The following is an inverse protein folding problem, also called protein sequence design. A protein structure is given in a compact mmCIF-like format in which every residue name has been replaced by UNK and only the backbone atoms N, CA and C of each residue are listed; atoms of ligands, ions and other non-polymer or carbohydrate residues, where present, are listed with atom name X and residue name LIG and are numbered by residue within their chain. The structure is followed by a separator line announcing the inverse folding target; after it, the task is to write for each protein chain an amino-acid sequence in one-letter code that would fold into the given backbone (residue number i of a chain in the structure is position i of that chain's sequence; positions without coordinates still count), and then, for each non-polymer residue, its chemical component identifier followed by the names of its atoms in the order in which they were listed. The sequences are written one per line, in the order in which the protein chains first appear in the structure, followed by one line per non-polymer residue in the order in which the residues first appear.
data_IF_406461743175
#
_entry.id   IF_406461743175
#
_cell.length_a   1.000
_cell.length_b   1.000
_cell.length_c   1.000
_cell.angle_alpha   90.00
_cell.angle_beta   90.00
_cell.angle_gamma   90.00
#
_symmetry.space_group_name_H-M   'P 1'
#
loop_
_entity.id
_entity.type
_entity.pdbx_description
1 polymer ?
#
# COMPACT_ATOMS: atom_id res chain seq x y z
N UNK A 1 38.29 -5.59 -54.50
CA UNK A 1 37.21 -6.23 -55.87
C UNK A 1 36.23 -6.88 -54.75
N UNK A 2 35.17 -5.99 -54.91
CA UNK A 2 33.56 -6.75 -54.26
C UNK A 2 33.49 -7.23 -52.70
N UNK A 3 32.36 -6.10 -52.03
CA UNK A 3 31.09 -6.13 -51.52
C UNK A 3 30.25 -7.30 -51.45
N UNK A 4 29.67 -8.02 -50.50
CA UNK A 4 28.32 -8.32 -50.51
C UNK A 4 28.45 -9.88 -49.16
N UNK A 5 26.70 -9.53 -48.27
CA UNK A 5 25.89 -10.02 -47.38
C UNK A 5 26.01 -11.27 -46.86
N UNK A 6 25.99 -11.26 -45.98
CA UNK A 6 24.19 -11.78 -44.69
C UNK A 6 25.32 -12.95 -44.28
N UNK A 7 24.71 -13.38 -42.97
CA UNK A 7 23.69 -12.99 -41.64
C UNK A 7 22.48 -14.61 -42.39
N UNK A 8 23.02 -15.57 -41.62
CA UNK A 8 22.04 -16.89 -41.24
C UNK A 8 22.91 -17.97 -41.07
N UNK A 9 22.65 -18.04 -39.93
CA UNK A 9 22.60 -20.15 -39.24
C UNK A 9 23.87 -20.83 -39.59
N UNK A 10 24.25 -20.85 -37.97
CA UNK A 10 24.57 -22.27 -37.23
C UNK A 10 23.82 -22.09 -36.27
N UNK A 11 22.61 -22.91 -36.23
CA UNK A 11 22.18 -23.54 -35.73
C UNK A 11 22.36 -25.42 -35.79
N UNK A 12 22.11 -26.41 -34.54
CA UNK A 12 22.30 -27.55 -34.19
C UNK A 12 23.76 -27.97 -33.71
N UNK A 13 23.24 -28.54 -32.74
CA UNK A 13 22.77 -29.52 -31.71
C UNK A 13 23.16 -29.31 -30.75
N UNK A 14 22.04 -29.88 -29.56
CA UNK A 14 21.86 -31.11 -28.44
C UNK A 14 21.31 -30.69 -27.27
N UNK A 15 20.07 -31.09 -27.72
CA UNK A 15 19.10 -31.88 -26.55
C UNK A 15 18.82 -31.27 -25.03
N UNK A 16 18.55 -31.00 -24.31
CA UNK A 16 18.30 -30.43 -23.18
C UNK A 16 16.45 -29.12 -22.67
N UNK A 17 15.59 -29.34 -24.02
CA UNK A 17 14.26 -28.92 -23.97
C UNK A 17 13.61 -30.17 -23.64
N UNK A 18 13.16 -30.69 -22.52
CA UNK A 18 11.71 -31.30 -22.02
C UNK A 18 11.47 -31.13 -20.38
N UNK A 19 10.91 -29.66 -20.46
CA UNK A 19 10.36 -29.81 -18.75
C UNK A 19 10.15 -28.27 -18.69
N UNK A 20 8.85 -27.84 -19.27
CA UNK A 20 8.51 -26.37 -18.47
C UNK A 20 7.05 -26.10 -19.60
N UNK A 21 6.42 -27.14 -19.34
CA UNK A 21 5.00 -27.21 -19.93
C UNK A 21 4.15 -28.26 -19.18
N UNK A 22 4.15 -28.25 -17.85
CA UNK A 22 2.75 -28.86 -17.25
C UNK A 22 3.04 -28.67 -15.65
N UNK A 23 2.44 -26.88 -15.35
CA UNK A 23 1.80 -26.84 -14.35
C UNK A 23 0.77 -25.79 -14.14
N UNK A 24 -0.15 -26.38 -14.90
CA UNK A 24 -1.73 -26.34 -14.49
C UNK A 24 -2.00 -27.42 -13.34
N UNK A 25 -1.74 -26.51 -12.26
CA UNK A 25 -2.22 -26.88 -11.25
C UNK A 25 -4.04 -26.67 -11.42
N UNK A 26 -4.26 -27.75 -11.85
CA UNK A 26 -5.94 -27.70 -11.37
C UNK A 26 -5.99 -27.31 -10.03
N UNK A 27 -6.28 -26.06 -9.79
CA UNK A 27 -7.24 -25.85 -8.56
C UNK A 27 -8.91 -25.73 -8.54
N UNK A 28 -8.35 -27.48 -8.29
CA UNK A 28 -9.64 -28.08 -7.86
C UNK A 28 -10.06 -27.59 -6.34
N UNK A 29 -10.99 -26.55 -6.73
CA UNK A 29 -11.27 -25.92 -5.51
C UNK A 29 -11.97 -26.71 -4.19
N UNK A 30 -11.12 -27.52 -3.12
CA UNK A 30 -11.48 -28.60 -2.23
C UNK A 30 -12.63 -28.07 -1.39
N UNK A 31 -13.81 -27.36 -1.85
CA UNK A 31 -14.69 -27.29 -1.16
C UNK A 31 -15.10 -28.39 -0.31
N UNK A 32 -14.56 -28.80 1.12
CA UNK A 32 -15.05 -29.47 2.25
C UNK A 32 -16.36 -29.93 2.18
N UNK A 33 -16.47 -31.15 1.71
CA UNK A 33 -17.81 -31.77 1.86
C UNK A 33 -18.71 -30.84 3.06
N UNK A 34 -18.12 -30.65 4.10
CA UNK A 34 -19.09 -30.11 4.95
C UNK A 34 -20.03 -28.41 4.80
N UNK A 35 -19.43 -28.26 3.75
CA UNK A 35 -20.13 -26.70 2.83
C UNK A 35 -21.78 -27.07 2.47
N UNK A 36 -21.05 -28.20 1.55
CA UNK A 36 -22.15 -28.83 0.87
C UNK A 36 -22.99 -29.07 1.81
N UNK A 37 -23.36 -30.16 3.25
CA UNK A 37 -23.98 -30.61 3.94
C UNK A 37 -24.69 -28.90 4.73
N UNK A 38 -23.48 -27.63 5.47
CA UNK A 38 -24.05 -26.67 5.58
C UNK A 38 -25.36 -25.81 4.92
N UNK A 39 -24.57 -25.85 3.28
CA UNK A 39 -25.87 -24.97 2.24
C UNK A 39 -27.20 -26.17 2.48
N UNK A 40 -27.24 -27.72 2.46
CA UNK A 40 -28.18 -28.21 2.31
C UNK A 40 -29.18 -28.29 3.52
N UNK A 41 -28.41 -28.13 5.04
CA UNK A 41 -28.86 -28.10 5.77
C UNK A 41 -29.72 -26.51 5.89
N UNK A 42 -28.91 -25.54 5.97
CA UNK A 42 -29.93 -24.37 5.73
C UNK A 42 -30.94 -24.30 4.64
N UNK A 43 -30.81 -24.51 3.57
CA UNK A 43 -32.34 -24.90 2.75
C UNK A 43 -33.19 -25.13 3.55
N UNK A 44 -32.70 -26.72 4.07
CA UNK A 44 -33.84 -27.74 4.66
C UNK A 44 -34.62 -26.85 5.83
N UNK A 45 -33.68 -26.25 6.66
CA UNK A 45 -34.04 -24.92 7.50
C UNK A 45 -35.03 -23.72 7.40
N UNK A 46 -34.15 -23.30 6.47
CA UNK A 46 -35.34 -22.59 5.44
C UNK A 46 -36.53 -22.50 5.00
N UNK A 47 -36.39 -24.09 4.62
CA UNK A 47 -37.61 -24.04 3.59
C UNK A 47 -39.22 -25.37 4.78
N UNK A 48 -38.40 -25.85 5.87
CA UNK A 48 -38.90 -26.00 7.13
C UNK A 48 -39.76 -24.40 7.87
N UNK A 49 -39.26 -23.67 8.14
CA UNK A 49 -39.38 -22.74 8.81
C UNK A 49 -40.44 -21.84 7.56
N UNK A 50 -40.40 -21.83 6.77
CA UNK A 50 -41.37 -21.63 5.39
C UNK A 50 -42.63 -22.36 5.41
N UNK A 51 -42.43 -23.82 5.71
CA UNK A 51 -43.60 -24.36 5.85
C UNK A 51 -44.63 -24.85 7.21
N UNK A 52 -44.02 -24.35 7.79
CA UNK A 52 -44.76 -24.60 9.35
C UNK A 52 -45.11 -23.45 10.17
N UNK A 53 -44.94 -22.02 9.36
CA UNK A 53 -45.18 -20.42 9.93
C UNK A 53 -44.14 -20.39 11.19
N UNK A 54 -42.91 -21.12 10.98
CA UNK A 54 -42.36 -20.41 12.83
C UNK A 54 -41.35 -19.55 12.46
N UNK A 55 -41.68 -18.62 13.38
CA UNK A 55 -41.11 -17.01 13.43
C UNK A 55 -39.37 -17.71 13.47
N UNK A 56 -38.54 -17.10 12.68
CA UNK A 56 -36.85 -17.20 12.27
C UNK A 56 -36.19 -17.06 13.92
N UNK A 57 -37.11 -15.75 14.19
CA UNK A 57 -35.91 -15.53 15.76
C UNK A 57 -36.54 -16.26 17.14
N UNK A 58 -36.97 -17.66 16.89
CA UNK A 58 -37.09 -18.81 17.68
C UNK A 58 -36.38 -19.61 17.47
N UNK A 59 -35.70 -19.61 16.50
CA UNK A 59 -34.19 -20.75 15.77
C UNK A 59 -32.78 -20.55 16.45
N UNK A 60 -32.60 -19.49 15.98
CA UNK A 60 -31.29 -18.30 16.27
C UNK A 60 -31.54 -17.88 17.46
N UNK A 61 -30.78 -18.02 18.21
CA UNK A 61 -30.06 -16.45 19.14
C UNK A 61 -29.26 -15.88 18.06
N UNK A 62 -29.60 -14.39 18.10
CA UNK A 62 -29.10 -13.47 17.30
C UNK A 62 -27.29 -13.32 17.72
N UNK A 63 -26.47 -14.40 18.59
CA UNK A 63 -25.41 -14.31 18.75
C UNK A 63 -24.81 -15.21 17.52
N UNK A 64 -25.17 -15.85 17.50
CA UNK A 64 -25.27 -16.99 16.58
C UNK A 64 -24.88 -16.54 14.86
N UNK A 65 -26.28 -16.32 14.68
CA UNK A 65 -26.40 -15.02 13.44
C UNK A 65 -25.21 -14.02 13.13
N UNK A 66 -24.95 -13.35 14.25
CA UNK A 66 -24.27 -12.30 13.82
C UNK A 66 -22.89 -12.83 14.05
N UNK A 67 -22.24 -14.20 14.28
CA UNK A 67 -20.85 -15.04 14.41
C UNK A 67 -21.00 -15.28 13.22
N UNK A 68 -21.89 -15.53 12.21
CA UNK A 68 -21.67 -16.17 11.09
C UNK A 68 -21.69 -14.95 10.06
N UNK A 69 -22.49 -13.96 10.67
CA UNK A 69 -22.54 -12.74 9.67
C UNK A 69 -20.82 -12.31 9.57
N UNK A 70 -20.74 -11.95 10.89
CA UNK A 70 -19.48 -11.35 11.04
C UNK A 70 -17.79 -12.30 10.35
N UNK A 71 -18.16 -13.70 10.11
CA UNK A 71 -17.61 -14.20 9.98
C UNK A 71 -17.30 -14.86 8.52
N UNK A 72 -18.67 -13.93 7.83
CA UNK A 72 -18.63 -13.72 5.83
C UNK A 72 -18.35 -12.59 5.81
N UNK A 73 -18.29 -11.47 6.79
CA UNK A 73 -18.11 -10.08 6.79
C UNK A 73 -16.38 -9.93 6.57
N UNK A 74 -15.72 -11.58 7.13
CA UNK A 74 -14.00 -10.85 6.79
C UNK A 74 -13.65 -11.53 5.95
N UNK A 75 -14.37 -12.03 4.84
CA UNK A 75 -13.89 -12.90 3.55
C UNK A 75 -14.74 -11.71 2.78
N UNK A 76 -15.96 -11.17 2.46
CA UNK A 76 -16.39 -10.13 2.01
C UNK A 76 -16.12 -8.74 2.28
N UNK A 77 -15.07 -7.70 2.22
CA UNK A 77 -15.35 -6.92 2.27
C UNK A 77 -15.95 -6.08 1.23
N UNK A 78 -16.83 -5.97 1.45
CA UNK A 78 -17.80 -4.55 0.28
C UNK A 78 -17.93 -3.74 1.20
N UNK A 79 -18.06 -2.24 0.69
CA UNK A 79 -18.65 -1.25 1.62
C UNK A 79 -19.87 -0.56 0.71
N UNK A 80 -20.40 -1.24 0.61
CA UNK A 80 -21.97 -0.41 -0.58
C UNK A 80 -21.91 0.73 0.50
N UNK A 81 -22.12 2.44 -0.05
CA UNK A 81 -22.29 3.31 0.93
C UNK A 81 -23.86 3.13 0.02
N UNK A 82 -25.02 3.72 0.67
CA UNK A 82 -26.32 3.89 0.48
C UNK A 82 -26.17 5.42 0.12
N UNK A 83 -26.71 5.59 -0.94
CA UNK A 83 -26.91 7.08 -1.77
C UNK A 83 -28.28 7.24 -0.75
N UNK A 84 -27.60 8.76 -0.07
CA UNK A 84 -29.04 9.52 0.81
C UNK A 84 -29.68 10.27 -0.31
N UNK A 85 -30.69 9.96 -0.20
CA UNK A 85 -32.15 10.88 -0.86
C UNK A 85 -31.69 12.04 -2.13
N UNK A 86 -32.39 11.34 -2.63
CA UNK A 86 -33.50 12.83 -3.19
C UNK A 86 -34.07 13.90 -2.81
N UNK A 87 -33.51 15.08 -3.17
CA UNK A 87 -34.66 16.53 -2.93
C UNK A 87 -34.57 16.83 -3.92
N UNK A 88 -35.81 16.29 -4.75
CA UNK A 88 -36.03 17.75 -6.04
C UNK A 88 -36.58 18.78 -5.51
N UNK A 89 -36.02 19.72 -6.10
CA UNK A 89 -36.42 21.40 -6.01
C UNK A 89 -36.15 21.75 -7.46
N UNK A 90 -37.63 21.95 -8.25
CA UNK A 90 -37.62 22.80 -8.98
C UNK A 90 -37.20 24.26 -9.24
N UNK A 91 -36.32 24.42 -10.23
CA UNK A 91 -36.24 26.15 -10.44
C UNK A 91 -36.93 26.27 -11.83
N UNK A 92 -37.63 27.34 -11.95
CA UNK A 92 -37.99 27.41 -13.65
C UNK A 92 -37.16 27.87 -14.42
N UNK A 93 -37.38 27.59 -15.73
CA UNK A 93 -36.76 27.89 -17.05
C UNK A 93 -37.13 29.38 -17.10
N UNK A 94 -36.10 30.05 -17.42
CA UNK A 94 -36.20 31.49 -17.84
C UNK A 94 -35.00 31.56 -19.06
N UNK A 95 -35.56 31.42 -20.15
CA UNK A 95 -34.77 31.88 -21.17
C UNK A 95 -34.00 33.18 -21.37
N UNK A 96 -32.82 33.20 -21.39
CA UNK A 96 -31.73 34.43 -22.42
C UNK A 96 -30.69 33.52 -23.40
N UNK A 97 -30.64 33.64 -24.03
CA UNK A 97 -29.60 33.81 -25.17
C UNK A 97 -28.66 35.25 -25.18
N UNK A 98 -27.42 34.40 -24.88
CA UNK A 98 -26.63 35.09 -25.37
C UNK A 98 -25.20 34.43 -25.75
N UNK A 99 -24.44 34.48 -27.09
CA UNK A 99 -23.43 34.25 -27.67
C UNK A 99 -22.46 33.64 -26.93
N UNK A 100 -21.80 32.84 -28.39
CA UNK A 100 -20.44 31.86 -27.52
C UNK A 100 -19.53 32.48 -26.90
N UNK A 101 -19.38 32.50 -25.30
CA UNK A 101 -18.07 33.19 -24.66
C UNK A 101 -17.27 31.85 -24.70
N UNK A 102 -16.21 32.06 -25.30
CA UNK A 102 -14.66 31.11 -25.44
C UNK A 102 -14.81 29.79 -23.94
N UNK A 103 -14.59 28.97 -24.34
CA UNK A 103 -14.81 28.14 -23.38
C UNK A 103 -13.19 28.10 -23.05
N UNK A 104 -13.43 28.63 -21.90
CA UNK A 104 -11.87 29.05 -21.21
C UNK A 104 -11.65 26.91 -20.84
N UNK A 105 -10.99 26.16 -21.16
CA UNK A 105 -10.89 25.36 -20.79
C UNK A 105 -10.31 24.96 -19.38
N UNK A 106 -11.05 24.79 -18.47
CA UNK A 106 -10.53 24.82 -17.08
C UNK A 106 -9.63 23.42 -17.28
N UNK A 107 -8.60 23.84 -16.82
CA UNK A 107 -7.54 23.12 -16.55
C UNK A 107 -7.97 21.59 -15.56
N UNK A 108 -8.23 21.02 -16.44
CA UNK A 108 -8.72 19.73 -15.02
C UNK A 108 -7.55 19.14 -14.36
N UNK A 109 -8.20 19.26 -13.16
CA UNK A 109 -7.19 19.34 -11.87
C UNK A 109 -6.76 18.21 -11.95
N UNK A 110 -5.38 17.54 -12.35
CA UNK A 110 -4.95 16.86 -11.85
C UNK A 110 -4.39 17.01 -10.36
N UNK A 111 -4.59 17.89 -9.97
CA UNK A 111 -4.12 17.82 -8.55
C UNK A 111 -4.85 17.35 -7.38
N UNK A 112 -5.43 16.60 -7.20
CA UNK A 112 -6.43 15.71 -6.48
C UNK A 112 -5.51 15.07 -5.39
N UNK A 113 -4.25 14.45 -5.83
CA UNK A 113 -3.36 13.79 -5.07
C UNK A 113 -2.24 14.97 -4.69
N UNK A 114 -2.15 15.86 -5.29
CA UNK A 114 -1.00 17.14 -5.17
C UNK A 114 -1.27 17.29 -3.67
N UNK A 115 -0.02 17.31 -2.79
CA UNK A 115 0.47 17.16 -1.64
C UNK A 115 -0.32 18.75 -1.00
N UNK A 116 0.10 19.67 -1.53
CA UNK A 116 -0.70 21.72 -1.38
C UNK A 116 -2.10 21.45 -1.00
N UNK A 117 -2.88 20.50 -1.82
CA UNK A 117 -4.15 20.44 -1.34
C UNK A 117 -4.91 20.18 0.51
N UNK A 118 -3.67 19.73 0.74
CA UNK A 118 -3.75 18.92 2.43
C UNK A 118 -2.98 19.95 3.12
N UNK A 119 -3.48 19.83 4.65
CA UNK A 119 -2.79 20.55 5.68
C UNK A 119 -2.16 19.70 6.49
N UNK A 120 -1.76 19.85 7.22
CA UNK A 120 -1.08 19.06 8.67
C UNK A 120 -1.91 19.81 9.54
N UNK A 121 -2.22 19.21 10.52
CA UNK A 121 -3.02 19.49 11.98
C UNK A 121 -2.59 19.01 13.19
N UNK A 122 -2.10 17.72 13.14
CA UNK A 122 -0.96 17.01 13.60
C UNK A 122 0.02 16.69 13.01
N UNK A 123 1.39 17.22 13.61
CA UNK A 123 2.61 17.86 13.20
C UNK A 123 3.78 16.93 13.62
N UNK A 124 5.18 17.08 13.46
CA UNK A 124 6.00 16.56 14.26
C UNK A 124 7.24 17.02 13.43
N UNK A 125 7.38 18.97 13.21
CA UNK A 125 8.25 19.66 12.88
C UNK A 125 9.71 19.62 13.05
N UNK A 126 9.67 19.36 14.41
CA UNK A 126 11.01 19.05 14.94
C UNK A 126 11.43 18.08 15.21
N UNK A 127 11.09 16.83 14.67
CA UNK A 127 11.45 15.18 14.85
C UNK A 127 12.70 15.31 14.00
N UNK A 128 12.64 16.08 12.80
CA UNK A 128 13.94 16.14 11.90
C UNK A 128 14.94 17.10 12.37
N UNK A 129 15.08 17.96 13.62
CA UNK A 129 16.21 18.73 13.62
C UNK A 129 17.70 18.54 14.30
N UNK A 130 17.49 17.10 14.51
CA UNK A 130 18.82 15.88 14.96
C UNK A 130 19.20 15.61 13.73
N UNK A 131 19.05 16.12 11.97
CA UNK A 131 19.60 15.43 10.87
C UNK A 131 19.78 13.30 11.37
N UNK A 132 18.83 12.88 10.83
CA UNK A 132 18.47 11.64 11.34
C UNK A 132 18.55 10.67 10.30
N UNK A 133 19.25 9.79 10.30
CA UNK A 133 19.84 8.66 9.26
C UNK A 133 18.76 8.43 8.74
N UNK A 134 18.26 7.86 8.79
CA UNK A 134 17.02 7.24 8.41
C UNK A 134 15.43 7.58 8.91
N UNK A 135 14.58 7.70 8.06
CA UNK A 135 13.20 8.42 8.34
C UNK A 135 12.20 6.87 7.96
N UNK A 136 11.55 6.05 8.92
CA UNK A 136 10.46 5.19 8.67
C UNK A 136 9.02 6.15 8.30
N UNK A 137 8.21 6.40 7.30
CA UNK A 137 7.09 6.78 7.08
C UNK A 137 6.20 6.06 6.51
N UNK A 138 5.27 5.37 7.92
CA UNK A 138 4.25 4.10 7.82
C UNK A 138 3.32 4.75 8.05
N UNK A 139 2.31 4.73 6.47
CA UNK A 139 1.14 4.90 6.53
C UNK A 139 0.23 4.02 6.78
N UNK A 140 -0.84 4.30 7.83
CA UNK A 140 -1.40 3.77 8.51
C UNK A 140 -2.86 4.17 8.61
N UNK A 141 -4.08 3.56 9.15
CA UNK A 141 -5.51 4.23 9.31
C UNK A 141 -5.75 4.64 10.47
N UNK A 142 -6.15 5.89 10.75
CA UNK A 142 -6.31 6.12 12.29
C UNK A 142 -7.13 5.00 13.45
N UNK A 143 -7.98 3.87 13.12
CA UNK A 143 -8.23 3.23 13.62
C UNK A 143 -7.52 1.78 13.98
N UNK A 144 -6.57 1.67 13.19
CA UNK A 144 -5.44 0.62 13.55
C UNK A 144 -3.84 1.10 14.34
N UNK A 145 -5.00 1.25 15.88
CA UNK A 145 -3.82 1.49 16.62
C UNK A 145 -3.00 0.52 16.96
N UNK A 146 -3.61 -0.94 17.35
CA UNK A 146 -2.93 -1.63 17.77
C UNK A 146 -1.46 -1.94 16.70
N UNK A 147 -1.96 -1.70 15.51
CA UNK A 147 -0.46 -1.90 14.41
C UNK A 147 0.39 -0.93 14.49
N UNK A 148 0.31 0.18 15.41
CA UNK A 148 1.05 1.29 15.68
C UNK A 148 2.07 1.04 16.52
N UNK A 149 1.03 0.01 17.72
CA UNK A 149 1.66 -0.08 18.75
C UNK A 149 2.65 -1.49 18.60
N UNK A 150 2.06 -2.16 17.77
CA UNK A 150 3.22 -3.45 17.70
C UNK A 150 4.41 -3.12 16.80
N UNK A 151 4.62 -1.45 15.53
CA UNK A 151 5.48 -0.95 15.38
C UNK A 151 5.94 -0.36 16.43
N UNK A 152 5.53 0.53 17.39
CA UNK A 152 6.28 0.92 18.45
C UNK A 152 7.20 0.19 19.65
N UNK A 153 6.20 -0.88 19.62
CA UNK A 153 6.75 -2.09 20.69
C UNK A 153 7.79 -2.86 19.72
N UNK A 154 8.07 -2.79 18.48
CA UNK A 154 8.80 -3.87 17.87
C UNK A 154 10.23 -3.00 17.09
N UNK A 155 10.32 -2.99 15.44
CA UNK A 155 11.30 -2.32 15.07
C UNK A 155 11.09 -0.91 15.01
N UNK A 156 10.21 -0.11 15.00
CA UNK A 156 9.77 1.29 15.01
C UNK A 156 10.60 1.76 16.33
N UNK A 157 10.42 1.42 17.69
CA UNK A 157 11.53 1.45 18.55
C UNK A 157 12.78 2.01 18.88
N UNK A 158 13.43 1.30 17.49
CA UNK A 158 15.13 1.28 17.14
C UNK A 158 15.36 2.86 17.08
N UNK A 159 15.97 3.70 17.72
CA UNK A 159 16.28 5.53 17.73
C UNK A 159 17.73 5.48 17.31
N UNK A 160 18.52 4.54 17.61
CA UNK A 160 19.63 4.33 16.83
C UNK A 160 20.81 3.36 16.80
N UNK A 161 20.90 2.95 15.38
CA UNK A 161 21.36 2.10 14.97
C UNK A 161 22.66 1.89 14.50
N UNK A 162 23.77 0.87 14.57
CA UNK A 162 24.88 1.16 14.40
C UNK A 162 25.47 2.29 14.33
N UNK A 163 24.70 3.44 15.01
CA UNK A 163 25.68 4.79 15.52
C UNK A 163 24.71 5.47 15.16
N UNK A 164 24.05 5.31 13.97
CA UNK A 164 23.04 6.24 13.22
C UNK A 164 21.82 6.55 13.70
N UNK A 165 20.95 7.81 13.87
CA UNK A 165 19.70 8.35 14.28
C UNK A 165 18.82 7.31 13.20
N UNK A 166 17.40 6.73 13.96
CA UNK A 166 16.43 6.54 13.22
C UNK A 166 15.24 6.99 14.15
N UNK A 167 14.13 7.31 12.89
CA UNK A 167 13.10 7.67 13.14
C UNK A 167 11.75 6.90 12.58
N UNK A 168 10.79 6.91 13.39
CA UNK A 168 9.69 6.16 12.95
C UNK A 168 8.50 7.25 12.75
N UNK A 169 7.96 7.37 11.99
CA UNK A 169 6.53 8.36 12.24
C UNK A 169 5.56 7.83 11.07
N UNK A 170 3.96 8.19 12.33
CA UNK A 170 2.94 7.21 11.40
C UNK A 170 1.87 8.47 10.39
N UNK A 171 1.98 8.29 9.37
CA UNK A 171 1.22 8.81 8.64
C UNK A 171 0.04 8.43 8.83
N UNK A 172 -1.28 9.31 9.14
CA UNK A 172 -2.77 8.94 8.75
C UNK A 172 -3.31 10.14 8.40
N UNK A 173 -4.89 9.77 7.92
CA UNK A 173 -5.81 10.87 7.52
C UNK A 173 -6.93 11.44 8.49
N UNK A 174 -8.32 11.43 7.66
CA UNK A 174 -8.71 12.08 8.49
C UNK A 174 -9.69 10.56 9.33
N UNK A 175 -10.18 10.91 10.30
CA UNK A 175 -10.89 10.03 11.12
C UNK A 175 -12.52 9.85 11.27
N UNK A 176 -12.78 8.75 11.45
CA UNK A 176 -14.18 8.45 10.95
C UNK A 176 -15.28 9.40 12.67
N UNK A 177 -14.82 10.37 12.87
CA UNK A 177 -16.02 11.50 13.60
C UNK A 177 -14.82 11.60 15.03
N UNK A 178 -15.56 12.98 16.05
CA UNK A 178 -14.86 13.59 16.90
C UNK A 178 -14.30 12.44 17.58
N UNK A 179 -14.98 11.67 18.30
CA UNK A 179 -14.37 10.44 19.41
C UNK A 179 -13.23 9.89 18.73
N UNK A 180 -13.28 9.53 17.80
CA UNK A 180 -11.90 8.84 17.10
C UNK A 180 -10.74 9.93 16.74
N UNK A 181 -11.23 11.15 16.69
CA UNK A 181 -10.29 12.26 16.75
C UNK A 181 -9.44 12.23 18.04
N UNK A 182 -10.53 12.63 19.03
CA UNK A 182 -9.79 12.90 20.71
C UNK A 182 -8.76 11.91 20.99
N UNK A 183 -9.20 10.14 20.40
CA UNK A 183 -8.43 9.23 20.55
C UNK A 183 -7.19 9.36 19.50
N UNK A 184 -7.00 9.65 18.60
CA UNK A 184 -5.96 10.07 17.78
C UNK A 184 -5.00 11.20 18.88
N UNK A 185 -5.64 12.78 19.10
CA UNK A 185 -4.75 13.38 19.49
C UNK A 185 -4.38 13.14 20.86
N UNK A 186 -5.14 11.85 22.06
CA UNK A 186 -4.66 11.64 23.13
C UNK A 186 -3.30 10.82 22.77
N UNK A 187 -3.33 9.87 21.92
CA UNK A 187 -2.00 9.41 21.32
C UNK A 187 -0.95 10.32 20.96
N UNK A 188 -1.29 11.12 20.03
CA UNK A 188 -0.36 12.13 19.47
C UNK A 188 0.47 12.52 20.75
N UNK A 189 -0.60 12.84 21.47
CA UNK A 189 0.48 13.83 22.82
C UNK A 189 1.17 12.69 24.06
N UNK A 190 0.79 11.29 23.56
CA UNK A 190 1.45 10.59 24.44
C UNK A 190 2.88 10.31 23.65
N UNK A 191 2.59 9.68 22.51
CA UNK A 191 4.09 8.84 21.49
C UNK A 191 4.73 10.14 20.70
N UNK A 192 4.01 11.70 19.95
CA UNK A 192 4.48 12.46 19.16
C UNK A 192 4.73 12.12 18.40
N UNK A 193 4.74 11.13 17.32
CA UNK A 193 4.82 10.56 16.31
C UNK A 193 4.04 10.17 15.07
N UNK A 194 2.88 10.77 15.30
CA UNK A 194 1.79 10.61 14.92
C UNK A 194 1.99 12.41 13.26
N UNK A 195 2.13 12.08 12.06
CA UNK A 195 1.79 13.14 11.13
C UNK A 195 -0.08 12.89 10.65
N UNK A 196 -0.52 13.64 10.75
CA UNK A 196 -2.07 13.84 10.44
C UNK A 196 -2.16 14.53 8.92
N UNK A 197 -3.03 14.45 8.31
CA UNK A 197 -3.55 15.45 7.39
C UNK A 197 -4.44 14.95 6.94
N UNK A 198 -5.37 16.23 5.95
CA UNK A 198 -6.49 15.92 5.73
C UNK A 198 -6.98 15.27 4.72
N UNK A 199 -6.54 14.34 4.49
CA UNK A 199 -7.34 13.22 3.45
C UNK A 199 -8.23 11.85 3.95
N UNK A 200 -9.14 11.59 3.04
CA UNK A 200 -9.70 10.54 3.68
C UNK A 200 -9.02 9.26 3.14
N UNK A 201 -8.51 8.74 4.80
CA UNK A 201 -7.98 7.67 4.54
C UNK A 201 -9.28 6.07 4.10
N UNK A 202 -8.61 6.00 2.73
CA UNK A 202 -8.84 4.57 1.88
C UNK A 202 -7.80 4.15 1.49
N UNK A 203 -8.27 2.81 1.17
CA UNK A 203 -6.78 2.18 0.01
C UNK A 203 -6.91 2.43 -1.64
N UNK A 204 -7.96 3.38 -2.09
CA UNK A 204 -8.03 4.29 -3.33
C UNK A 204 -7.44 5.38 -2.99
N UNK A 205 -7.28 5.88 -2.09
CA UNK A 205 -6.58 7.20 -1.66
C UNK A 205 -5.30 6.79 -1.15
N UNK A 206 -4.12 5.99 -1.14
CA UNK A 206 -2.55 5.74 -0.54
C UNK A 206 -1.86 6.50 -1.99
N UNK A 207 -2.26 7.00 -3.40
CA UNK A 207 -1.69 7.74 -3.80
C UNK A 207 -1.59 9.46 -3.06
N UNK A 208 -2.62 9.57 -2.43
CA UNK A 208 -3.14 10.93 -1.91
C UNK A 208 -1.38 10.85 -0.71
N UNK A 209 -2.27 10.01 0.01
CA UNK A 209 -1.46 9.30 1.24
C UNK A 209 -0.19 9.22 1.01
N UNK A 210 0.78 8.58 0.20
CA UNK A 210 2.11 8.90 -0.32
C UNK A 210 2.68 10.10 -1.07
N UNK A 211 1.76 10.92 -1.48
CA UNK A 211 2.28 12.60 -1.84
C UNK A 211 2.42 13.19 -0.72
N UNK A 212 1.40 12.90 0.04
CA UNK A 212 1.41 14.00 1.87
C UNK A 212 3.09 13.42 2.10
N UNK A 213 3.39 11.96 2.75
CA UNK A 213 4.53 11.48 3.00
C UNK A 213 5.31 12.49 2.39
N UNK A 214 5.54 12.44 0.65
CA UNK A 214 6.73 12.53 -0.02
C UNK A 214 6.41 14.39 0.58
N UNK A 215 5.74 15.03 0.41
CA UNK A 215 5.78 16.25 0.71
C UNK A 215 6.48 17.03 2.06
N UNK A 216 5.75 16.08 3.59
CA UNK A 216 6.35 16.19 4.81
C UNK A 216 7.47 15.84 5.00
N UNK A 217 8.20 15.12 4.19
CA UNK A 217 9.82 14.61 3.84
C UNK A 217 10.66 16.15 2.87
N UNK A 218 9.94 16.16 2.10
CA UNK A 218 10.83 17.10 1.51
C UNK A 218 10.59 18.55 2.41
N UNK A 219 9.79 18.75 2.87
CA UNK A 219 9.52 20.01 3.79
C UNK A 219 10.01 20.32 4.97
N UNK A 220 9.43 19.16 5.84
CA UNK A 220 10.00 19.04 7.78
C UNK A 220 11.24 18.43 7.78
N UNK A 221 11.62 17.43 6.75
CA UNK A 221 12.68 16.49 7.29
C UNK A 221 13.72 16.25 6.37
N UNK A 222 14.30 17.66 5.02
CA UNK A 222 15.18 17.29 4.06
C UNK A 222 16.44 17.29 4.49
N UNK A 223 16.83 16.71 5.30
CA UNK A 223 18.09 16.55 6.13
C UNK A 223 19.04 15.39 6.43
N UNK A 224 17.44 14.25 6.10
CA UNK A 224 17.58 13.11 6.33
C UNK A 224 18.58 12.22 4.86
N UNK A 225 19.25 11.55 5.73
CA UNK A 225 20.25 11.09 4.55
C UNK A 225 18.98 9.86 3.24
N UNK A 226 18.23 8.43 4.15
CA UNK A 226 17.34 8.33 3.34
C UNK A 226 16.01 8.85 4.47
N UNK A 227 15.06 7.97 3.50
CA UNK A 227 13.57 7.79 4.03
C UNK A 227 13.43 6.36 3.46
N UNK A 228 12.21 5.88 4.25
CA UNK A 228 11.41 4.38 3.78
C UNK A 228 9.81 4.65 3.88
N UNK A 229 9.29 4.42 3.04
CA UNK A 229 7.77 4.32 2.67
C UNK A 229 7.35 2.45 3.09
N UNK A 230 7.04 2.60 4.20
CA UNK A 230 6.55 1.18 4.66
C UNK A 230 5.46 0.78 5.31
N UNK A 231 4.83 -0.54 4.94
CA UNK A 231 2.90 -0.52 5.21
C UNK A 231 2.89 -1.34 6.59
N UNK A 232 1.79 -0.89 6.98
CA UNK A 232 1.88 -1.05 8.90
C UNK A 232 1.90 -2.84 9.56
N UNK A 233 2.18 -3.83 7.99
CA UNK A 233 1.71 -5.30 8.74
C UNK A 233 3.14 -5.72 8.03
N UNK A 234 4.30 -4.94 8.18
CA UNK A 234 5.59 -5.37 7.78
C UNK A 234 5.89 -6.06 9.16
N UNK A 235 7.10 -6.88 8.26
CA UNK A 235 8.69 -6.99 8.94
C UNK A 235 9.37 -6.49 8.87
N UNK A 236 10.24 -5.92 9.64
CA UNK A 236 11.78 -4.76 9.41
C UNK A 236 13.20 -5.21 10.23
N UNK A 237 14.01 -5.85 9.62
CA UNK A 237 15.49 -6.31 10.18
C UNK A 237 16.15 -4.65 10.06
N UNK A 238 15.89 -3.81 10.76
CA UNK A 238 16.63 -2.33 10.84
C UNK A 238 18.16 -2.73 10.33
N UNK A 239 18.88 -3.45 11.40
CA UNK A 239 20.35 -3.99 10.94
C UNK A 239 20.50 -4.13 10.26
N UNK A 240 19.89 -5.24 9.22
CA UNK A 240 20.31 -5.16 7.97
C UNK A 240 19.83 -4.53 6.48
N UNK A 241 18.84 -3.73 6.74
CA UNK A 241 18.15 -1.95 6.09
C UNK A 241 19.60 -1.43 6.33
N UNK A 242 19.94 -0.99 7.50
CA UNK A 242 21.48 0.04 7.77
C UNK A 242 22.31 -0.32 7.15
N UNK A 243 22.86 -1.88 7.37
CA UNK A 243 23.88 -2.36 6.29
C UNK A 243 23.82 -2.04 5.09
N UNK A 244 22.75 -2.06 4.70
CA UNK A 244 22.39 -2.18 3.08
C UNK A 244 22.50 -0.29 2.88
N UNK A 245 22.26 0.74 4.32
CA UNK A 245 22.46 2.06 3.03
C UNK A 245 23.88 2.35 4.25
N UNK A 246 24.38 2.11 5.08
CA UNK A 246 25.82 2.27 5.26
C UNK A 246 26.64 1.57 4.38
N UNK A 247 26.33 0.79 3.57
CA UNK A 247 27.67 0.20 2.63
C UNK A 247 27.81 1.64 1.71
N UNK A 248 29.17 1.43 1.68
CA UNK A 248 30.04 3.37 0.12
C UNK A 248 29.67 2.67 -0.97
N UNK A 249 28.86 1.70 -1.67
CA UNK A 249 28.19 1.41 -2.79
C UNK A 249 26.36 1.72 -3.18
N UNK A 250 26.03 2.27 -2.05
CA UNK A 250 24.66 2.56 -1.37
C UNK A 250 24.59 3.82 -2.19
N UNK A 251 24.10 4.83 -3.13
CA UNK A 251 23.73 5.90 -3.73
C UNK A 251 23.01 7.09 -2.22
N UNK A 252 23.34 8.22 -2.52
CA UNK A 252 23.53 9.32 -1.80
C UNK A 252 22.26 10.05 -2.00
N UNK A 253 22.09 9.51 -3.95
CA UNK A 253 20.59 10.57 -4.54
C UNK A 253 20.60 9.50 -5.86
N UNK A 254 19.15 10.30 -5.87
CA UNK A 254 18.53 9.32 -6.97
C UNK A 254 18.50 8.02 -6.72
N UNK A 255 18.17 7.50 -5.42
CA UNK A 255 18.23 6.01 -5.43
C UNK A 255 17.01 5.50 -4.76
N UNK A 256 16.47 4.62 -4.97
CA UNK A 256 15.14 4.20 -4.70
C UNK A 256 15.29 2.54 -4.88
N UNK A 257 15.22 1.73 -3.85
CA UNK A 257 15.55 0.07 -3.76
C UNK A 257 14.58 -0.43 -2.97
N UNK A 258 13.77 -1.87 -3.12
CA UNK A 258 13.24 -2.24 -2.70
C UNK A 258 12.75 -3.57 -3.51
N UNK A 259 11.49 -4.04 -3.52
CA UNK A 259 10.94 -5.42 -4.12
C UNK A 259 10.37 -4.82 -5.58
N UNK A 260 11.63 -5.17 -6.84
CA UNK A 260 11.22 -4.66 -8.21
C UNK A 260 10.08 -5.28 -9.12
N UNK A 261 9.30 -4.44 -8.98
CA UNK A 261 7.47 -5.07 -9.95
C UNK A 261 8.30 -4.61 -11.37
N UNK A 262 7.86 -5.66 -12.22
CA UNK A 262 8.92 -5.39 -13.80
C UNK A 262 7.63 -5.81 -14.79
N UNK A 263 7.01 -5.27 -16.12
CA UNK A 263 6.89 -6.14 -17.23
C UNK A 263 5.54 -6.65 -16.22
N UNK A 264 4.63 -5.19 -15.49
CA UNK A 264 3.34 -5.86 -15.04
C UNK A 264 2.15 -4.95 -15.64
N UNK A 265 1.26 -5.50 -16.01
CA UNK A 265 0.00 -5.25 -17.02
C UNK A 265 -0.94 -4.75 -15.75
N UNK A 266 -1.56 -3.24 -16.73
CA UNK A 266 -2.61 -2.31 -16.00
C UNK A 266 -3.21 -3.26 -16.58
N UNK A 267 -4.25 -3.74 -15.00
CA UNK A 267 -5.54 -4.33 -14.89
C UNK A 267 -6.63 -3.60 -14.98
N UNK A 268 -7.63 -3.73 -16.20
CA UNK A 268 -8.94 -2.84 -16.93
C UNK A 268 -9.67 -3.82 -16.62
N UNK A 269 -9.91 -4.77 -15.60
CA UNK A 269 -10.91 -5.69 -15.50
C UNK A 269 -11.90 -4.35 -14.20
N UNK A 270 -12.64 -4.05 -14.63
CA UNK A 270 -13.40 -2.75 -13.66
C UNK A 270 -13.92 -3.71 -11.99
N UNK A 271 -14.08 -4.58 -11.83
CA UNK A 271 -14.54 -5.67 -10.76
C UNK A 271 -13.37 -6.11 -10.14
N UNK A 272 -11.97 -6.01 -10.56
CA UNK A 272 -10.95 -6.28 -10.30
C UNK A 272 -10.63 -4.72 -8.58
N UNK A 273 -10.18 -4.86 -7.15
CA UNK A 273 -9.77 -3.93 -6.28
C UNK A 273 -8.83 -2.95 -7.29
N UNK A 274 -7.71 -3.70 -8.09
CA UNK A 274 -6.67 -3.18 -9.04
C UNK A 274 -6.86 -2.72 -10.13
N UNK A 275 -8.10 -2.32 -10.62
CA UNK A 275 -8.52 -1.66 -11.60
C UNK A 275 -7.71 -0.26 -11.82
N UNK A 276 -7.46 -0.02 -12.98
CA UNK A 276 -6.99 1.50 -13.10
C UNK A 276 -7.64 1.70 -14.57
N UNK A 277 -8.21 2.82 -15.16
CA UNK A 277 -8.95 3.36 -16.18
C UNK A 277 -7.89 3.53 -17.12
N UNK A 278 -7.93 3.49 -18.35
CA UNK A 278 -7.05 3.80 -19.57
C UNK A 278 -6.91 5.20 -19.93
N UNK A 279 -8.28 5.94 -19.17
CA UNK A 279 -8.41 7.74 -19.58
C UNK A 279 -7.34 8.27 -18.25
N UNK A 280 -6.68 7.42 -17.02
CA UNK A 280 -5.70 7.63 -15.70
C UNK A 280 -4.81 7.60 -16.68
N UNK A 281 -4.10 6.20 -16.80
CA UNK A 281 -3.29 5.74 -17.30
C UNK A 281 -3.45 5.00 -18.87
N UNK A 282 -2.64 5.48 -19.81
CA UNK A 282 -2.90 5.13 -21.30
C UNK A 282 -2.05 3.18 -21.35
N UNK A 283 -1.02 3.59 -21.13
CA UNK A 283 -0.41 2.67 -21.53
C UNK A 283 -0.38 1.33 -20.75
N UNK A 284 -0.80 -0.10 -21.72
CA UNK A 284 -0.97 -1.03 -21.02
C UNK A 284 -0.04 -1.55 -20.05
N UNK A 285 1.10 -1.64 -20.28
CA UNK A 285 1.68 -1.49 -18.89
C UNK A 285 2.41 -0.63 -18.18
N UNK A 286 2.28 -0.84 -16.95
CA UNK A 286 3.58 -0.29 -15.52
C UNK A 286 4.70 -0.14 -16.05
N UNK A 287 5.60 1.29 -15.93
CA UNK A 287 7.11 1.31 -15.75
C UNK A 287 7.28 0.29 -14.74
N UNK A 288 8.52 0.11 -14.74
CA UNK A 288 9.20 -0.76 -13.53
C UNK A 288 9.18 0.17 -12.16
N UNK A 289 8.70 -0.60 -11.47
CA UNK A 289 8.25 0.21 -9.63
C UNK A 289 8.45 -0.86 -8.55
N UNK A 290 8.75 0.09 -7.85
CA UNK A 290 8.99 -1.20 -6.40
C UNK A 290 7.54 -1.49 -6.21
N UNK A 291 7.68 -2.34 -5.36
CA UNK A 291 6.09 -2.84 -4.53
C UNK A 291 6.05 -2.31 -3.43
N UNK A 292 4.56 -1.58 -2.98
CA UNK A 292 4.36 -1.01 -2.02
C UNK A 292 4.50 -1.56 -0.85
N UNK A 293 4.47 -2.49 -0.36
CA UNK A 293 5.15 -3.36 1.07
C UNK A 293 6.17 -2.38 1.14
N UNK A 294 7.16 -2.39 0.66
CA UNK A 294 7.87 -1.03 1.22
C UNK A 294 9.38 -0.95 0.39
N UNK A 295 9.72 0.35 0.27
CA UNK A 295 11.22 0.49 -0.47
C UNK A 295 11.16 2.14 0.11
N UNK A 296 12.83 1.67 0.13
CA UNK A 296 13.82 3.07 0.92
C UNK A 296 14.42 3.98 -0.40
N UNK A 297 14.57 4.92 0.12
CA UNK A 297 14.71 6.01 -1.13
C UNK A 297 15.95 7.06 -0.60
N UNK A 298 17.10 7.80 -1.02
CA UNK A 298 17.79 8.86 -0.57
C UNK A 298 16.65 10.26 -0.67
N UNK A 299 16.63 10.73 0.06
CA UNK A 299 15.69 11.86 0.98
C UNK A 299 15.75 13.32 -0.10
N UNK A 300 16.58 13.21 -1.53
CA UNK A 300 16.77 14.41 -2.25
C UNK A 300 15.35 13.41 -3.04
N UNK A 301 14.84 12.36 -3.47
CA UNK A 301 13.70 12.06 -4.21
C UNK A 301 12.17 12.73 -3.95
N UNK A 302 11.87 12.91 -2.52
CA UNK A 302 10.65 13.13 -2.22
C UNK A 302 10.10 14.61 -3.15
N UNK A 303 11.13 15.36 -3.11
CA UNK A 303 10.84 16.79 -3.72
C UNK A 303 10.56 16.49 -4.78
N UNK A 304 11.47 15.75 -5.47
CA UNK A 304 11.11 15.63 -7.08
C UNK A 304 10.30 14.74 -7.39
N UNK A 305 9.62 13.69 -6.54
CA UNK A 305 8.34 12.59 -6.69
C UNK A 305 7.48 13.90 -7.08
N UNK A 306 7.31 14.60 -5.88
CA UNK A 306 6.21 15.73 -5.40
C UNK A 306 6.20 16.50 -6.64
N UNK A 307 7.19 17.30 -7.39
CA UNK A 307 7.14 18.29 -8.74
C UNK A 307 6.73 16.97 -9.32
N UNK A 308 7.08 15.86 -9.94
CA UNK A 308 7.26 15.18 -11.07
C UNK A 308 5.22 14.35 -11.19
N UNK A 309 4.84 14.54 -9.82
CA UNK A 309 3.83 14.35 -9.49
C UNK A 309 2.40 15.33 -10.25
N UNK A 310 2.71 16.73 -10.58
CA UNK A 310 1.83 17.65 -11.42
C UNK A 310 1.63 17.28 -12.26
N UNK A 311 2.48 16.66 -13.50
CA UNK A 311 1.96 16.03 -14.94
C UNK A 311 1.51 14.88 -15.14
N UNK A 312 1.50 13.96 -13.61
CA UNK A 312 0.87 12.65 -14.20
C UNK A 312 -0.14 12.59 -13.68
N UNK A 313 -1.36 12.11 -14.05
CA UNK A 313 -2.84 12.08 -13.68
C UNK A 313 -2.76 10.78 -12.78
N UNK A 314 -3.20 11.14 -11.49
CA UNK A 314 -3.18 10.31 -10.45
C UNK A 314 -4.33 8.86 -10.40
N UNK A 315 -3.22 8.09 -10.41
CA UNK A 315 -4.42 6.52 -10.43
C UNK A 315 -4.07 6.07 -8.58
N UNK A 316 -4.98 4.94 -8.50
CA UNK A 316 -5.31 4.36 -7.23
C UNK A 316 -4.35 3.05 -6.56
N UNK A 317 -3.57 2.96 -7.73
CA UNK A 317 -1.88 1.63 -7.33
C UNK A 317 -0.73 2.78 -7.04
N UNK A 318 -0.95 3.27 -5.91
CA UNK A 318 0.14 3.97 -5.39
C UNK A 318 1.32 3.73 -6.21
N UNK A 319 2.21 2.71 -5.70
CA UNK A 319 3.25 2.40 -5.94
C UNK A 319 3.75 2.08 -7.45
N UNK A 320 3.03 1.39 -8.48
CA UNK A 320 2.99 2.05 -9.63
C UNK A 320 3.21 3.94 -9.97
N UNK A 321 2.12 4.31 -9.54
CA UNK A 321 2.46 5.90 -9.99
C UNK A 321 3.71 6.78 -9.28
N UNK A 322 3.67 6.20 -8.21
CA UNK A 322 5.23 6.74 -7.81
C UNK A 322 6.33 5.98 -8.94
N UNK A 323 6.63 4.53 -9.38
CA UNK A 323 6.88 3.72 -10.72
C UNK A 323 6.68 5.14 -11.86
N UNK A 324 5.54 5.94 -12.11
CA UNK A 324 5.54 6.68 -13.19
C UNK A 324 6.17 7.77 -13.14
N UNK A 325 6.67 8.85 -11.89
CA UNK A 325 6.94 9.83 -11.31
C UNK A 325 8.35 9.24 -11.79
N UNK A 326 8.49 8.83 -11.08
CA UNK A 326 10.79 7.63 -11.36
C UNK A 326 10.63 7.82 -12.78
N UNK A 327 10.05 7.36 -13.68
CA UNK A 327 10.20 7.04 -15.29
C UNK A 327 10.08 8.58 -15.55
N UNK A 328 9.41 9.44 -15.37
CA UNK A 328 9.09 11.16 -15.54
C UNK A 328 10.48 11.90 -15.24
N UNK A 329 10.95 11.50 -13.84
CA UNK A 329 12.30 12.02 -13.79
C UNK A 329 13.91 11.50 -14.24
N UNK A 330 13.09 10.30 -14.84
CA UNK A 330 14.48 9.58 -15.56
C UNK A 330 15.21 9.03 -14.38
N UNK A 331 14.58 8.57 -13.29
CA UNK A 331 15.19 7.50 -12.53
C UNK A 331 14.84 6.56 -12.46
N UNK A 332 15.56 5.63 -12.12
CA UNK A 332 15.62 3.83 -12.42
C UNK A 332 15.29 3.40 -11.20
N UNK A 333 14.60 2.61 -10.45
CA UNK A 333 14.46 1.90 -9.60
C UNK A 333 15.31 0.65 -9.29
N UNK A 334 16.14 0.59 -8.31
CA UNK A 334 17.57 0.20 -8.57
C UNK A 334 16.99 -1.83 -8.09
N UNK A 335 17.84 -2.75 -7.91
CA UNK A 335 17.79 -3.85 -7.20
C UNK A 335 18.61 -4.02 -6.09
N UNK A 336 17.76 -4.27 -5.14
CA UNK A 336 18.91 -4.52 -3.96
C UNK A 336 20.09 -5.38 -4.12
N UNK A 337 21.14 -5.34 -3.64
CA UNK A 337 22.36 -6.19 -4.17
C UNK A 337 21.96 -7.42 -3.67
N UNK A 338 20.99 -7.87 -2.63
CA UNK A 338 20.69 -9.15 -2.35
C UNK A 338 19.21 -9.23 -2.51
N UNK A 339 18.34 -9.50 -4.12
CA UNK A 339 16.64 -9.46 -4.30
C UNK A 339 16.02 -10.27 -2.74
N UNK A 340 16.62 -10.96 -2.78
CA UNK A 340 16.30 -11.86 -1.37
C UNK A 340 15.76 -11.55 -0.14
N UNK A 341 16.22 -10.10 -0.05
CA UNK A 341 16.24 -9.13 1.13
C UNK A 341 14.63 -8.39 1.57
N UNK A 342 14.25 -8.42 0.36
CA UNK A 342 13.22 -7.93 0.10
C UNK A 342 11.75 -8.78 -0.09
N UNK A 343 11.65 -10.05 1.02
CA UNK A 343 10.90 -10.98 0.64
C UNK A 343 9.02 -10.31 0.56
N UNK A 344 8.47 -10.84 -0.46
CA UNK A 344 6.57 -10.39 -0.11
C UNK A 344 6.47 -10.85 0.69
N UNK A 345 6.59 -12.64 0.73
CA UNK A 345 5.87 -13.37 1.60
C UNK A 345 7.03 -14.22 2.32
N UNK A 346 6.97 -14.76 3.98
CA UNK A 346 7.61 -15.74 4.15
C UNK A 346 6.53 -16.66 4.25
N UNK A 347 7.12 -18.03 4.18
CA UNK A 347 6.11 -19.53 4.23
C UNK A 347 6.11 -19.82 5.49
N UNK A 348 6.40 -21.09 5.88
CA UNK A 348 6.38 -21.65 7.54
C UNK A 348 7.54 -20.57 8.16
N UNK A 349 7.30 -20.47 9.44
CA UNK A 349 7.89 -19.57 10.12
C UNK A 349 9.38 -20.34 10.43
N UNK A 350 10.63 -19.68 10.37
CA UNK A 350 11.69 -20.36 10.43
C UNK A 350 12.48 -18.76 11.13
N UNK A 351 13.16 -18.70 11.78
CA UNK A 351 13.86 -17.63 12.80
C UNK A 351 14.92 -17.19 12.23
N UNK A 352 15.72 -18.09 11.04
CA UNK A 352 17.12 -17.79 10.40
C UNK A 352 16.49 -17.40 9.12
N UNK A 353 15.34 -16.97 8.52
CA UNK A 353 14.29 -16.57 7.30
C UNK A 353 14.71 -14.83 7.81
N UNK A 354 14.11 -14.57 8.90
CA UNK A 354 13.99 -13.30 9.39
C UNK A 354 14.75 -12.46 10.09
N UNK A 355 15.92 -13.60 10.29
CA UNK A 355 17.40 -13.12 10.61
C UNK A 355 18.49 -12.35 9.35
N UNK A 356 17.90 -12.80 7.90
CA UNK A 356 18.33 -12.68 6.52
C UNK A 356 17.44 -11.90 5.62
N UNK A 357 16.28 -11.31 5.92
CA UNK A 357 15.62 -10.52 5.45
C UNK A 357 15.84 -9.19 6.19
N UNK A 358 15.82 -8.10 4.90
CA UNK A 358 15.24 -7.21 5.65
C UNK A 358 13.67 -6.97 5.47
N UNK A 359 12.85 -7.33 5.08
CA UNK A 359 11.14 -6.86 4.85
C UNK A 359 10.86 -7.99 4.69
N UNK A 360 9.56 -8.58 4.95
CA UNK A 360 8.53 -9.15 4.65
C UNK A 360 7.03 -8.56 5.46
N UNK A 361 5.95 -9.40 4.58
CA UNK A 361 4.66 -9.06 4.84
C UNK A 361 4.35 -9.98 5.99
N UNK A 362 3.81 -9.30 7.14
CA UNK A 362 2.66 -10.32 7.85
C UNK A 362 1.63 -10.11 7.77
N UNK A 363 0.39 -11.20 8.68
CA UNK A 363 -0.65 -11.37 8.74
C UNK A 363 -1.28 -10.35 9.68
N UNK A 364 -0.64 -10.15 10.96
CA UNK A 364 -0.80 -9.33 12.17
C UNK A 364 -0.05 -8.57 12.77
N UNK A 365 -0.29 -7.46 13.96
CA UNK A 365 0.65 -6.56 14.45
C UNK A 365 0.88 -7.76 15.82
N UNK A 366 0.19 -8.85 16.40
CA UNK A 366 0.61 -10.10 16.82
C UNK A 366 1.93 -10.97 16.41
N UNK A 367 1.42 -11.15 15.11
CA UNK A 367 2.44 -12.31 14.51
C UNK A 367 3.55 -11.58 14.26
N UNK A 368 3.69 -9.93 14.75
CA UNK A 368 5.03 -8.83 14.57
C UNK A 368 5.67 -9.12 15.83
N UNK A 369 5.04 -8.77 16.93
CA UNK A 369 5.53 -8.97 18.52
C UNK A 369 5.83 -10.13 18.43
N UNK A 370 5.51 -11.32 18.39
CA UNK A 370 5.68 -12.91 18.90
C UNK A 370 7.39 -13.07 17.66
N UNK A 371 7.34 -13.14 16.34
CA UNK A 371 8.09 -13.23 15.35
C UNK A 371 9.41 -11.80 16.35
N UNK A 372 9.13 -10.69 16.23
CA UNK A 372 10.45 -9.89 17.31
C UNK A 372 10.92 -10.25 18.48
N UNK A 373 10.14 -10.45 19.22
CA UNK A 373 10.76 -11.61 20.45
C UNK A 373 11.56 -12.89 20.55
N UNK A 374 11.21 -13.31 19.51
CA UNK A 374 11.90 -14.57 18.91
C UNK A 374 13.33 -13.93 18.31
N UNK A 375 13.42 -13.05 17.65
CA UNK A 375 14.77 -12.78 16.51
C UNK A 375 15.33 -12.15 17.50
N UNK A 376 15.08 -11.53 18.82
CA UNK A 376 15.89 -10.66 19.43
C UNK A 376 16.11 -11.68 20.82
N UNK A 377 16.06 -12.65 20.85
CA UNK A 377 16.72 -14.20 21.99
C UNK A 377 18.11 -13.69 21.11
N UNK A 378 19.12 -13.90 22.53
CA UNK A 378 20.43 -14.18 22.19
C UNK A 378 20.44 -15.75 21.59
N UNK A 379 21.74 -15.91 20.85
CA UNK A 379 21.95 -17.10 20.48
C UNK A 379 22.93 -17.40 21.20
#
# INVERSE_FOLDING_TARGET
MHTHHDMEAKLSDRNGWKSLGADRASHRCHIKTGFFLLLTLMFLLTAITYVYEFPLSAVFPDTLYIKVLNQIRSYHMVTEYQSASENQTTFLAANSVQSPTQTTIFSVNYHVAHPSNYHFFLDEPDKCKQDPFLVFMVPVAPHQLDARNAIRSTWGNESSVQGKAVLTLFLVGLTGGAEAQQQLEEESRQHRDLVQSNFVDSYFNLTIKTMVIMDWLATRCPQAAYAMKVDSDMYINVENLMSLLLSPNTPRQNYITGHLMWNRSVIRNKNSKWYVAEELYPEPKYPTYLLGMGYVFSNDLPKKIVEASKEIKPFNIEDAYVGACLKQLGVAPSSPPDPSQFRVYMGQYNRENFLRVITTILGSPQQLRDIWKDVKKPT
#
